data_IF_576882627565
#
_entry.id   IF_576882627565
#
_cell.length_a   1.000
_cell.length_b   1.000
_cell.length_c   1.000
_cell.angle_alpha   90.00
_cell.angle_beta   90.00
_cell.angle_gamma   90.00
#
_symmetry.space_group_name_H-M   'P 1'
#
loop_
_entity.id
_entity.type
_entity.pdbx_description
1 polymer ?
#
# COMPACT_ATOMS: atom_id res chain seq x y z
N UNK A 1 11.95 7.66 3.09
CA UNK A 1 12.47 8.18 1.57
C UNK A 1 12.08 9.29 0.83
N UNK A 2 11.97 9.47 -0.74
CA UNK A 2 11.74 10.78 -1.14
C UNK A 2 10.51 9.67 -2.45
N UNK A 3 9.40 10.28 -2.41
CA UNK A 3 8.25 9.98 -2.82
C UNK A 3 8.74 9.59 -4.79
N UNK A 4 9.86 10.92 -4.98
CA UNK A 4 10.00 10.23 -6.38
C UNK A 4 11.03 8.82 -6.79
N UNK A 5 11.70 8.84 -5.67
CA UNK A 5 11.97 7.43 -5.46
C UNK A 5 11.24 6.21 -5.35
N UNK A 6 9.96 6.29 -4.38
CA UNK A 6 9.31 6.01 -4.34
C UNK A 6 8.23 5.32 -6.00
N UNK A 7 8.10 6.41 -6.14
CA UNK A 7 7.26 6.65 -7.88
C UNK A 7 8.52 5.91 -8.87
N UNK A 8 9.72 5.59 -8.58
CA UNK A 8 10.17 5.03 -10.09
C UNK A 8 10.23 3.59 -10.19
N UNK A 9 10.05 2.83 -8.91
CA UNK A 9 10.04 1.36 -9.04
C UNK A 9 8.85 1.05 -8.83
N UNK A 10 7.31 1.70 -8.24
CA UNK A 10 5.76 0.99 -8.37
C UNK A 10 5.42 0.47 -9.21
N UNK A 11 5.19 -0.65 -9.39
CA UNK A 11 4.23 -0.95 -9.77
C UNK A 11 2.98 -0.67 -9.96
N UNK A 12 2.28 -0.08 -9.28
CA UNK A 12 0.93 0.61 -8.74
C UNK A 12 1.14 1.81 -8.43
N UNK A 13 0.59 2.94 -8.75
CA UNK A 13 0.14 4.04 -8.47
C UNK A 13 -1.23 4.59 -7.85
N UNK A 14 -1.66 5.31 -6.91
CA UNK A 14 -3.03 5.60 -6.73
C UNK A 14 -2.46 7.21 -6.36
N UNK A 15 -3.54 8.06 -7.02
CA UNK A 15 -3.30 9.52 -6.89
C UNK A 15 -2.53 10.14 -6.71
N UNK A 16 -1.05 9.76 -7.17
CA UNK A 16 0.59 10.01 -6.17
C UNK A 16 0.77 9.79 -4.79
N UNK A 17 -0.08 9.21 -4.39
CA UNK A 17 -0.09 9.50 -2.69
C UNK A 17 0.46 7.98 -2.25
N UNK A 18 -0.13 7.28 -2.85
CA UNK A 18 0.37 5.22 -3.00
C UNK A 18 1.06 4.88 -3.91
N UNK A 19 2.05 4.27 -3.46
CA UNK A 19 3.31 3.83 -4.17
C UNK A 19 3.08 2.16 -4.40
N UNK A 20 2.96 1.36 -4.84
CA UNK A 20 2.50 0.24 -4.63
C UNK A 20 4.38 -0.67 -5.34
N UNK A 21 5.34 -0.96 -4.11
CA UNK A 21 6.31 -1.56 -5.03
C UNK A 21 6.15 -3.03 -5.50
N UNK A 22 6.14 -4.22 -4.74
CA UNK A 22 5.62 -4.83 -4.94
C UNK A 22 4.41 -5.89 -4.13
N UNK A 23 3.86 -6.65 -4.54
CA UNK A 23 2.72 -7.40 -4.32
C UNK A 23 2.81 -9.20 -4.52
N UNK A 24 3.03 -9.67 -3.04
CA UNK A 24 3.48 -11.19 -3.50
C UNK A 24 2.64 -11.78 -2.70
N UNK A 25 2.46 -13.06 -3.57
CA UNK A 25 1.02 -14.36 -2.57
C UNK A 25 1.92 -15.08 -1.65
N UNK A 26 1.65 -15.16 -0.29
CA UNK A 26 2.52 -15.71 0.44
C UNK A 26 1.39 -16.78 1.07
N UNK A 27 0.43 -17.88 0.37
CA UNK A 27 -0.27 -19.10 0.95
C UNK A 27 -1.76 -18.40 1.10
N UNK A 28 -2.39 -18.02 2.11
CA UNK A 28 -3.59 -17.66 1.94
C UNK A 28 -3.16 -15.98 2.14
N UNK A 29 -2.13 -15.45 1.87
CA UNK A 29 -1.97 -13.88 2.46
C UNK A 29 -0.93 -12.90 1.01
N UNK A 30 -1.82 -11.69 1.16
CA UNK A 30 -1.48 -10.92 0.05
C UNK A 30 -0.30 -10.13 0.65
N UNK A 31 0.90 -10.10 0.29
CA UNK A 31 1.46 -9.35 1.09
C UNK A 31 1.91 -7.94 0.12
N UNK A 32 1.67 -6.94 0.73
CA UNK A 32 2.19 -5.61 -0.51
C UNK A 32 3.21 -4.93 0.15
N UNK A 33 4.53 -4.68 -0.56
CA UNK A 33 5.10 -3.20 0.18
C UNK A 33 4.84 -1.82 -0.78
N UNK A 34 4.49 -1.30 0.08
CA UNK A 34 3.72 0.39 -0.24
C UNK A 34 4.83 1.19 0.09
N UNK A 35 4.71 2.86 -0.34
CA UNK A 35 4.90 3.77 -0.04
C UNK A 35 4.29 4.76 0.09
N UNK A 36 4.12 5.12 1.59
CA UNK A 36 2.62 6.00 1.24
C UNK A 36 3.15 7.66 1.39
N UNK A 37 2.65 8.46 1.00
CA UNK A 37 3.09 9.94 1.15
C UNK A 37 2.83 10.59 2.24
N UNK A 38 3.65 11.19 3.38
CA UNK A 38 3.56 11.65 4.24
C UNK A 38 2.29 12.79 3.79
N UNK A 39 1.68 13.41 5.14
CA UNK A 39 0.85 14.62 5.22
C UNK A 39 1.69 15.51 5.47
N UNK A 40 2.27 15.35 6.34
CA UNK A 40 3.36 16.58 7.00
C UNK A 40 4.11 17.29 6.00
N UNK A 41 4.83 16.24 5.07
CA UNK A 41 6.36 15.99 4.59
C UNK A 41 6.06 15.87 3.05
N UNK A 42 5.08 16.73 2.13
CA UNK A 42 4.79 16.20 0.83
C UNK A 42 5.78 15.09 -0.33
N UNK A 43 7.09 15.97 -0.45
CA UNK A 43 7.85 14.84 -0.68
C UNK A 43 8.81 13.80 -0.23
N UNK A 44 7.95 13.50 1.32
CA UNK A 44 8.60 12.08 2.02
C UNK A 44 8.03 11.11 1.78
N UNK A 45 7.90 9.82 1.44
CA UNK A 45 6.89 8.67 1.56
C UNK A 45 7.43 7.50 2.52
N UNK A 46 6.85 7.17 3.46
CA UNK A 46 6.58 5.64 4.33
C UNK A 46 6.74 4.93 3.72
N UNK A 47 7.40 4.02 4.05
CA UNK A 47 7.29 2.45 3.62
C UNK A 47 5.78 1.83 4.91
N UNK A 48 5.48 1.17 3.69
CA UNK A 48 4.16 0.30 4.62
C UNK A 48 3.86 -1.06 4.11
N UNK A 49 4.08 -2.04 4.48
CA UNK A 49 4.09 -3.53 4.85
C UNK A 49 2.90 -3.81 4.74
N UNK A 50 2.01 -4.55 3.95
CA UNK A 50 0.72 -4.64 4.79
C UNK A 50 -0.02 -5.88 3.93
N UNK A 51 -0.15 -6.89 4.52
CA UNK A 51 -1.05 -8.24 4.76
C UNK A 51 -2.18 -8.23 4.58
N UNK A 52 -2.85 -8.81 3.59
CA UNK A 52 -4.44 -8.66 3.16
C UNK A 52 -4.38 -10.39 3.51
N UNK A 53 -5.58 -11.11 3.96
CA UNK A 53 -5.49 -12.16 4.20
C UNK A 53 -6.94 -12.30 2.99
N UNK A 54 -6.52 -13.41 1.66
CA UNK A 54 -7.57 -13.79 0.73
C UNK A 54 -8.65 -14.00 1.56
N UNK A 55 -9.67 -13.60 0.61
CA UNK A 55 -11.24 -14.28 0.89
C UNK A 55 -11.73 -13.55 1.92
N UNK A 56 -11.22 -12.57 2.74
CA UNK A 56 -11.98 -12.01 4.21
C UNK A 56 -11.40 -10.50 3.69
N UNK A 57 -12.20 -9.78 4.99
CA UNK A 57 -12.20 -8.02 4.73
C UNK A 57 -10.85 -7.92 5.93
N UNK A 58 -10.04 -9.31 6.35
CA UNK A 58 -8.86 -9.00 7.12
C UNK A 58 -7.50 -8.52 7.16
N UNK A 59 -6.96 -7.35 7.22
CA UNK A 59 -5.23 -6.92 7.48
C UNK A 59 -5.14 -6.76 8.39
N UNK A 60 -3.35 -7.01 8.38
CA UNK A 60 -2.72 -5.99 8.79
C UNK A 60 -1.49 -5.17 8.32
N UNK A 61 -0.91 -4.16 8.94
CA UNK A 61 0.41 -3.99 8.55
C UNK A 61 1.15 -3.04 9.64
N UNK A 62 2.47 -2.68 8.98
CA UNK A 62 3.34 -2.10 9.83
C UNK A 62 3.92 -0.89 8.73
N UNK A 63 3.56 0.52 9.40
CA UNK A 63 3.87 1.47 8.89
C UNK A 63 5.09 2.53 9.96
N UNK A 64 6.15 2.65 9.21
CA UNK A 64 7.04 3.22 9.51
C UNK A 64 6.99 5.23 9.67
N UNK A 65 5.95 5.50 9.55
CA UNK A 65 5.57 6.89 9.73
C UNK A 65 6.33 7.35 11.40
N UNK A 66 6.74 8.26 11.86
CA UNK A 66 6.92 8.92 13.33
C UNK A 66 5.84 9.54 13.65
N UNK A 67 5.12 9.55 12.95
CA UNK A 67 3.90 11.55 13.76
C UNK A 67 2.90 10.35 13.98
N UNK A 68 2.48 8.91 13.89
CA UNK A 68 1.05 8.65 14.74
C UNK A 68 0.78 7.14 14.74
N UNK A 69 0.94 7.00 16.01
CA UNK A 69 -0.28 5.51 16.39
C UNK A 69 -1.25 5.92 16.96
N UNK A 70 -2.15 5.65 15.42
CA UNK A 70 -3.67 6.31 15.81
C UNK A 70 -4.32 5.59 17.11
N UNK A 71 -4.84 6.21 18.02
CA UNK A 71 -5.44 5.85 19.40
C UNK A 71 -6.09 4.28 19.10
N UNK A 72 -4.95 3.44 19.05
CA UNK A 72 -5.55 1.72 19.18
C UNK A 72 -5.76 1.55 17.70
N UNK A 73 -6.23 2.22 16.89
CA UNK A 73 -6.34 1.96 15.47
C UNK A 73 -4.96 1.97 14.28
N UNK A 74 -5.20 1.32 13.23
CA UNK A 74 -4.45 1.22 12.12
C UNK A 74 -3.85 2.73 11.41
N UNK A 75 -2.68 2.52 11.37
CA UNK A 75 -2.12 3.93 10.80
C UNK A 75 -2.72 4.68 9.50
N UNK A 76 -2.71 5.63 9.22
CA UNK A 76 -4.00 6.08 7.92
C UNK A 76 -2.83 5.87 6.61
N UNK A 77 -2.04 5.69 7.00
CA UNK A 77 -1.20 4.94 5.79
C UNK A 77 -1.15 3.65 5.29
N UNK A 78 -1.73 2.70 6.39
CA UNK A 78 -1.69 1.78 5.86
C UNK A 78 -3.30 1.61 5.28
N UNK A 79 -4.01 2.59 6.13
CA UNK A 79 -5.22 2.42 5.39
C UNK A 79 -5.58 2.62 4.25
N UNK A 80 -4.61 3.83 3.74
CA UNK A 80 -4.32 3.93 2.33
C UNK A 80 -3.52 2.72 1.57
N UNK A 81 -3.01 2.76 2.00
CA UNK A 81 -2.35 1.48 1.56
C UNK A 81 -2.78 0.07 0.97
N UNK A 82 -3.56 0.03 2.10
CA UNK A 82 -4.92 -0.91 2.11
C UNK A 82 -5.68 -0.61 0.56
N UNK A 83 -6.54 0.37 0.30
CA UNK A 83 -7.63 0.92 -0.54
C UNK A 83 -6.66 0.80 -1.91
N UNK A 84 -5.34 1.60 -2.43
CA UNK A 84 -4.63 0.95 -3.36
C UNK A 84 -4.27 -0.08 -3.53
N UNK A 85 -4.22 -1.26 -2.60
CA UNK A 85 -3.82 -2.66 -2.60
C UNK A 85 -5.53 -2.91 -3.57
N UNK A 86 -6.74 -2.63 -2.80
CA UNK A 86 -7.57 -3.11 -3.71
C UNK A 86 -8.03 -2.66 -4.98
N UNK A 87 -7.63 -1.51 -5.33
CA UNK A 87 -7.57 -0.81 -6.69
C UNK A 87 -6.75 -1.34 -7.55
N UNK A 88 -5.61 -2.25 -7.06
CA UNK A 88 -4.78 -2.62 -8.06
C UNK A 88 -5.11 -3.94 -8.22
N UNK A 89 -5.72 -4.52 -7.26
CA UNK A 89 -6.56 -6.41 -7.72
C UNK A 89 -7.45 -5.81 -8.44
N UNK A 90 -8.50 -5.12 -8.53
CA UNK A 90 -9.40 -4.86 -9.45
C UNK A 90 -8.77 -4.66 -10.56
N UNK A 91 -7.81 -3.92 -11.18
CA UNK A 91 -7.01 -3.53 -12.23
C UNK A 91 -6.64 -4.63 -13.07
N UNK A 92 -5.79 -5.71 -12.11
CA UNK A 92 -4.99 -6.55 -12.61
C UNK A 92 -6.37 -7.49 -12.62
N UNK A 93 -7.16 -8.13 -12.08
CA UNK A 93 -8.15 -9.29 -12.65
C UNK A 93 -9.16 -8.48 -13.73
N UNK A 94 -9.11 -7.23 -13.67
CA UNK A 94 -10.01 -6.59 -15.38
C UNK A 94 -8.76 -7.23 -16.75
N UNK A 95 -7.97 -7.01 -16.39
CA UNK A 95 -6.54 -6.89 -17.28
C UNK A 95 -6.23 -8.27 -17.74
N UNK A 96 -6.53 -9.27 -16.77
CA UNK A 96 -6.45 -10.66 -16.76
C UNK A 96 -7.97 -11.57 -17.60
N UNK A 97 -9.03 -10.77 -18.11
CA UNK A 97 -10.16 -10.97 -18.29
C UNK A 97 -10.03 -10.60 -19.91
N UNK A 98 -9.17 -9.48 -20.26
CA UNK A 98 -8.57 -8.92 -21.89
C UNK A 98 -8.23 -9.86 -22.55
N UNK A 99 -7.64 -10.72 -21.72
CA UNK A 99 -6.53 -11.49 -22.71
C UNK A 99 -6.90 -13.03 -22.43
#
# INVERSE_FOLDING_TARGET
>A
MLCKEAAKGAVYKLNEEVYIRSVERRGLWLVALCYVRSQSRREECYQVVLKLKLGTRYFTGRCECPDFRYRGGPCKHIVRAKVALREYLKAATSLRRLL
#
